data_IF_052403564301
#
_entry.id   IF_052403564301
#
_cell.length_a   1.000
_cell.length_b   1.000
_cell.length_c   1.000
_cell.angle_alpha   90.00
_cell.angle_beta   90.00
_cell.angle_gamma   90.00
#
_symmetry.space_group_name_H-M   'P 1'
#
loop_
_entity.id
_entity.type
_entity.pdbx_description
1 polymer ?
#
# COMPACT_ATOMS: atom_id res chain seq x y z
N UNK A 1 36.38 44.14 29.66
CA UNK A 1 35.66 44.69 28.77
C UNK A 1 35.47 44.66 27.33
N UNK A 2 34.57 43.52 26.50
CA UNK A 2 34.92 42.70 26.10
C UNK A 2 35.29 42.81 24.59
N UNK A 3 36.44 41.80 23.92
CA UNK A 3 36.28 41.32 23.09
C UNK A 3 35.55 41.29 21.66
N UNK A 4 35.57 41.15 20.19
CA UNK A 4 35.22 40.56 19.56
C UNK A 4 36.12 39.64 18.46
N UNK A 5 35.48 38.66 18.74
CA UNK A 5 36.16 37.17 18.24
C UNK A 5 35.82 37.25 16.68
N UNK A 6 35.87 37.30 15.34
CA UNK A 6 35.41 37.50 14.54
C UNK A 6 34.36 35.76 14.31
N UNK A 7 33.72 36.13 14.15
CA UNK A 7 32.65 34.35 13.99
C UNK A 7 33.05 33.78 12.76
N UNK A 8 33.38 32.39 12.99
CA UNK A 8 33.40 31.59 11.81
C UNK A 8 31.78 31.43 10.97
N UNK A 9 31.67 31.99 9.51
CA UNK A 9 30.54 31.46 8.73
C UNK A 9 29.84 30.60 9.04
N UNK A 10 29.42 29.87 9.77
CA UNK A 10 28.90 28.46 9.77
C UNK A 10 28.02 28.70 8.41
N UNK A 11 28.69 27.29 7.65
CA UNK A 11 27.93 26.75 6.20
C UNK A 11 26.46 26.23 6.36
N UNK A 12 25.98 27.45 5.86
CA UNK A 12 24.53 27.28 5.90
C UNK A 12 24.09 25.95 5.16
N UNK A 13 23.70 24.74 6.29
CA UNK A 13 23.27 23.85 4.94
C UNK A 13 22.19 23.54 4.21
N UNK A 14 22.44 23.16 3.13
CA UNK A 14 21.79 23.27 1.98
C UNK A 14 20.36 22.68 2.43
N UNK A 15 19.83 22.94 2.56
CA UNK A 15 18.72 21.96 3.40
C UNK A 15 18.21 21.24 1.77
N UNK A 16 18.40 19.92 1.66
CA UNK A 16 17.70 19.45 0.81
C UNK A 16 16.44 20.05 -0.44
N UNK A 17 16.32 20.35 -1.33
CA UNK A 17 14.89 20.57 -1.72
C UNK A 17 13.99 19.62 -1.27
N UNK A 18 13.25 19.90 -0.22
CA UNK A 18 11.69 19.17 -0.59
C UNK A 18 10.70 19.02 -1.37
N UNK A 19 10.39 18.20 -2.33
CA UNK A 19 10.54 18.28 -3.25
C UNK A 19 9.04 17.07 -3.71
N UNK A 20 10.32 15.39 -3.67
CA UNK A 20 9.15 14.07 -3.86
C UNK A 20 8.86 13.89 -2.43
N UNK A 21 7.18 13.56 -3.14
CA UNK A 21 6.78 12.37 -1.89
C UNK A 21 6.59 10.85 -2.09
N UNK A 22 6.68 10.02 -1.01
CA UNK A 22 6.28 8.79 -1.70
C UNK A 22 4.93 8.19 -0.41
N UNK A 23 4.13 7.20 -0.98
CA UNK A 23 3.58 6.65 -0.45
C UNK A 23 3.42 4.89 0.55
N UNK A 24 3.72 4.86 1.91
CA UNK A 24 3.63 3.61 1.74
C UNK A 24 2.04 2.92 2.57
N UNK A 25 1.70 1.98 1.74
CA UNK A 25 0.24 1.50 1.69
C UNK A 25 0.40 0.12 2.24
N UNK A 26 -0.92 -0.47 3.07
CA UNK A 26 -0.98 -1.73 3.24
C UNK A 26 -2.41 -2.51 2.46
N UNK A 27 -2.38 -3.73 2.57
CA UNK A 27 -3.33 -4.54 2.27
C UNK A 27 -3.80 -5.70 3.47
N UNK A 28 -4.58 -5.64 3.43
CA UNK A 28 -5.21 -7.10 4.06
C UNK A 28 -5.77 -6.97 5.55
N UNK A 29 -5.33 -5.80 5.69
CA UNK A 29 -6.25 -5.41 7.59
C UNK A 29 -7.32 -5.44 7.53
N UNK A 30 -7.97 -5.27 8.45
CA UNK A 30 -7.49 -4.89 10.00
C UNK A 30 -6.76 -6.18 10.51
N UNK A 31 -5.71 -6.61 10.83
CA UNK A 31 -5.33 -7.84 11.80
C UNK A 31 -5.04 -7.02 13.36
N UNK A 32 -5.94 -8.17 14.80
CA UNK A 32 -5.76 -7.63 15.46
C UNK A 32 -4.21 -7.75 16.64
N UNK A 33 -3.09 -8.16 15.70
CA UNK A 33 -2.22 -8.16 16.55
C UNK A 33 -0.93 -7.45 15.36
N UNK A 34 -0.94 -7.13 14.16
CA UNK A 34 -0.57 -6.99 13.44
C UNK A 34 0.00 -5.09 12.95
N UNK A 35 -1.78 -5.29 12.75
CA UNK A 35 -2.38 -3.64 12.63
C UNK A 35 -1.58 -2.26 13.26
N UNK A 36 -1.93 -2.79 14.86
CA UNK A 36 -1.77 -2.21 15.50
C UNK A 36 -0.07 -2.45 15.90
N UNK A 37 0.93 -3.22 15.09
CA UNK A 37 2.50 -2.73 15.05
C UNK A 37 2.79 -2.19 13.86
N UNK A 38 1.71 -2.04 12.91
CA UNK A 38 2.11 -1.59 11.64
C UNK A 38 2.08 0.14 11.71
N UNK A 39 0.81 0.63 12.72
CA UNK A 39 0.52 1.63 13.26
C UNK A 39 1.76 2.34 14.31
N UNK A 40 2.21 1.86 15.05
CA UNK A 40 2.80 2.13 16.35
C UNK A 40 4.18 2.47 15.19
N UNK A 41 4.39 1.59 14.11
CA UNK A 41 5.81 2.14 13.01
C UNK A 41 5.87 3.16 12.84
N UNK A 42 4.55 3.20 12.04
CA UNK A 42 4.09 4.28 10.81
C UNK A 42 4.32 6.22 12.34
N UNK A 43 3.85 5.70 13.08
CA UNK A 43 3.61 6.91 14.19
C UNK A 43 4.85 7.10 14.62
N UNK A 44 6.09 6.48 14.89
CA UNK A 44 7.57 6.63 15.48
C UNK A 44 8.38 6.90 14.39
N UNK A 45 8.24 6.46 13.04
CA UNK A 45 8.42 7.07 11.82
C UNK A 45 8.10 8.48 11.36
N UNK A 46 6.76 9.34 11.97
CA UNK A 46 6.47 10.16 11.80
C UNK A 46 6.13 10.22 10.29
N UNK A 47 4.86 8.85 9.47
CA UNK A 47 4.53 8.87 8.20
C UNK A 47 2.66 8.32 8.64
N UNK A 48 2.38 8.83 7.70
CA UNK A 48 1.12 8.68 7.14
C UNK A 48 1.25 7.21 6.48
N UNK A 49 -0.26 6.44 6.50
CA UNK A 49 -0.30 5.26 5.81
C UNK A 49 -1.47 5.35 5.07
N UNK A 50 -1.64 4.29 3.73
CA UNK A 50 -3.20 4.63 2.92
C UNK A 50 -2.53 2.77 3.62
N UNK A 51 -4.48 2.41 3.48
CA UNK A 51 -4.65 0.95 4.38
C UNK A 51 -5.67 0.98 3.56
N UNK A 52 -5.67 -0.53 2.66
CA UNK A 52 -6.61 -1.23 1.97
C UNK A 52 -7.31 -2.32 2.47
N UNK A 53 -8.18 -2.29 3.39
CA UNK A 53 -8.84 -3.50 4.29
C UNK A 53 -9.48 -4.66 3.81
N UNK A 54 -9.65 -5.52 3.87
CA UNK A 54 -11.30 -6.12 3.67
C UNK A 54 -11.72 -6.08 4.69
N UNK A 55 -13.12 -5.60 3.97
CA UNK A 55 -14.18 -5.14 4.54
C UNK A 55 -14.49 -5.97 5.63
N UNK A 56 -14.57 -7.98 5.69
CA UNK A 56 -15.46 -8.27 6.72
C UNK A 56 -14.10 -7.98 7.25
N UNK A 57 -13.16 -7.48 7.46
CA UNK A 57 -12.15 -8.13 8.85
C UNK A 57 -12.32 -6.52 9.55
N UNK A 58 -12.67 -5.23 8.91
CA UNK A 58 -12.92 -3.99 9.11
C UNK A 58 -14.75 -4.07 10.09
N UNK A 59 -15.16 -5.17 9.76
CA UNK A 59 -16.55 -5.93 11.01
C UNK A 59 -16.27 -6.18 12.29
N UNK A 60 -14.53 -7.03 12.18
CA UNK A 60 -14.97 -7.39 13.03
C UNK A 60 -13.45 -6.90 14.09
N UNK A 61 -12.68 -6.10 13.30
CA UNK A 61 -11.81 -5.14 14.08
C UNK A 61 -12.58 -3.39 14.49
N UNK A 62 -13.40 -3.35 14.64
CA UNK A 62 -13.61 -1.89 14.19
C UNK A 62 -12.91 -0.76 15.30
N UNK A 63 -12.39 -0.62 16.14
CA UNK A 63 -11.58 -0.68 17.30
C UNK A 63 -10.34 0.03 16.79
N UNK A 64 -9.65 -0.93 16.25
CA UNK A 64 -8.45 -1.19 15.06
C UNK A 64 -8.84 0.08 14.22
N UNK A 65 -9.76 0.00 13.05
CA UNK A 65 -10.16 0.59 12.23
C UNK A 65 -10.16 1.91 12.61
N UNK A 66 -11.06 2.28 13.42
CA UNK A 66 -10.95 3.56 14.69
C UNK A 66 -9.81 4.44 14.37
N UNK A 67 -8.67 3.81 15.31
CA UNK A 67 -7.71 3.65 15.15
C UNK A 67 -6.62 4.42 14.13
N UNK A 68 -6.71 3.28 13.05
CA UNK A 68 -6.31 3.91 11.32
C UNK A 68 -6.67 5.31 11.66
N UNK A 69 -8.25 5.53 10.97
CA UNK A 69 -8.90 6.94 11.12
C UNK A 69 -8.09 8.44 11.89
N UNK A 70 -8.02 7.85 12.86
CA UNK A 70 -7.87 8.78 14.27
C UNK A 70 -6.24 8.96 14.87
N UNK A 71 -5.43 7.99 13.59
CA UNK A 71 -3.74 8.21 13.57
C UNK A 71 -3.85 9.16 12.69
N UNK A 72 -4.73 9.61 11.89
CA UNK A 72 -4.20 10.63 10.51
C UNK A 72 -4.39 9.44 9.34
N UNK A 73 -4.19 7.92 9.44
CA UNK A 73 -4.40 7.54 7.89
C UNK A 73 -5.32 7.75 7.06
N UNK A 74 -5.06 7.07 5.57
CA UNK A 74 -6.17 6.85 4.65
C UNK A 74 -6.73 5.59 5.07
N UNK A 75 -8.06 5.50 4.17
CA UNK A 75 -8.55 4.01 4.58
C UNK A 75 -9.01 3.92 3.13
N UNK A 76 -9.08 3.16 2.15
CA UNK A 76 -9.85 2.87 0.48
C UNK A 76 -10.06 1.45 0.53
N UNK A 77 -10.43 1.51 -0.59
CA UNK A 77 -11.43 -0.25 -0.98
C UNK A 77 -10.19 -0.55 -1.27
N UNK A 78 -10.35 -1.90 -1.02
CA UNK A 78 -9.63 -3.09 -1.30
C UNK A 78 -10.94 -4.33 -1.44
N UNK A 79 -11.76 -4.78 -1.08
CA UNK A 79 -12.59 -5.81 -1.01
C UNK A 79 -13.53 -6.26 -0.28
N UNK A 80 -14.63 -7.02 0.11
CA UNK A 80 -15.03 -7.57 0.87
C UNK A 80 -14.51 -9.11 1.34
N UNK A 81 -14.53 -9.89 0.49
CA UNK A 81 -14.22 -11.46 0.51
C UNK A 81 -12.77 -11.86 -0.27
N UNK A 82 -12.07 -10.88 -0.58
CA UNK A 82 -10.21 -10.92 -1.48
C UNK A 82 -10.37 -12.05 -2.44
N UNK A 83 -11.64 -11.94 -3.29
CA UNK A 83 -11.50 -13.19 -4.43
C UNK A 83 -10.87 -12.64 -6.15
N UNK A 84 -10.60 -13.03 -6.88
CA UNK A 84 -10.10 -13.01 -7.94
C UNK A 84 -11.14 -12.07 -9.16
N UNK A 85 -11.05 -11.32 -9.73
CA UNK A 85 -12.22 -10.63 -10.14
C UNK A 85 -12.71 -11.78 -11.19
N UNK A 86 -11.39 -11.82 -12.41
CA UNK A 86 -11.72 -12.88 -13.12
C UNK A 86 -12.18 -14.25 -13.06
N UNK A 87 -11.94 -15.03 -11.52
CA UNK A 87 -12.76 -16.34 -11.24
C UNK A 87 -14.31 -15.66 -10.67
N UNK A 88 -14.45 -14.78 -10.43
CA UNK A 88 -15.72 -13.95 -9.37
C UNK A 88 -16.52 -13.69 -10.41
N UNK A 89 -16.09 -12.75 -11.67
CA UNK A 89 -16.76 -12.56 -12.86
C UNK A 89 -17.49 -11.33 -12.28
N UNK A 90 -18.10 -10.22 -13.36
CA UNK A 90 -18.86 -8.76 -13.24
C UNK A 90 -19.68 -8.56 -11.82
N UNK A 91 -20.76 -9.68 -11.96
CA UNK A 91 -21.96 -9.50 -10.99
C UNK A 91 -21.48 -9.74 -9.36
N UNK A 92 -20.49 -10.69 -9.58
CA UNK A 92 -20.28 -11.14 -8.11
C UNK A 92 -18.73 -9.71 -7.61
N UNK A 93 -18.10 -9.56 -8.26
CA UNK A 93 -17.19 -8.41 -8.02
C UNK A 93 -17.97 -6.90 -7.92
N UNK A 94 -19.14 -6.85 -8.28
CA UNK A 94 -19.97 -5.17 -8.24
C UNK A 94 -20.57 -5.54 -6.94
N UNK A 95 -21.11 -6.82 -6.48
CA UNK A 95 -21.70 -6.96 -5.33
C UNK A 95 -20.96 -6.80 -4.35
N UNK A 96 -19.78 -7.43 -4.33
CA UNK A 96 -18.31 -7.76 -3.18
C UNK A 96 -18.20 -6.15 -3.18
N UNK A 97 -18.01 -5.11 -3.94
CA UNK A 97 -17.67 -4.05 -3.93
C UNK A 97 -18.72 -2.66 -3.57
N UNK A 98 -19.93 -3.40 -3.55
CA UNK A 98 -21.31 -2.77 -2.60
C UNK A 98 -21.15 -2.74 -1.06
N UNK A 99 -21.11 -4.25 -1.11
CA UNK A 99 -20.84 -4.95 0.57
C UNK A 99 -19.55 -3.83 1.20
N UNK A 100 -18.55 -3.63 0.76
CA UNK A 100 -17.13 -3.59 0.97
C UNK A 100 -17.61 -1.59 1.19
N UNK A 101 -18.16 -1.43 0.59
CA UNK A 101 -18.49 0.44 0.15
C UNK A 101 -19.54 0.37 1.65
N UNK A 102 -20.10 -0.23 1.58
CA UNK A 102 -21.30 -0.04 2.87
C UNK A 102 -20.50 -0.57 4.09
N UNK A 103 -20.09 -1.04 4.55
CA UNK A 103 -19.26 -1.28 5.63
C UNK A 103 -18.12 -0.62 5.96
N UNK A 104 -17.23 0.02 4.73
CA UNK A 104 -16.38 1.49 4.90
C UNK A 104 -17.43 2.57 5.51
N UNK A 105 -18.07 2.96 4.60
CA UNK A 105 -19.18 4.40 5.00
C UNK A 105 -20.07 4.03 6.08
N UNK A 106 -20.48 3.01 6.64
CA UNK A 106 -20.87 2.61 8.13
C UNK A 106 -19.75 3.09 9.11
N UNK A 107 -18.21 3.01 9.21
CA UNK A 107 -17.33 3.58 9.91
C UNK A 107 -17.18 4.97 9.26
N UNK A 108 -17.71 5.51 8.97
CA UNK A 108 -17.90 7.14 8.25
C UNK A 108 -16.29 7.27 7.44
N UNK A 109 -16.10 6.22 6.66
CA UNK A 109 -15.16 6.58 5.85
C UNK A 109 -16.05 6.28 4.30
N UNK A 110 -15.04 7.74 3.44
CA UNK A 110 -15.35 7.54 2.18
C UNK A 110 -14.25 7.67 1.60
N UNK A 111 -14.05 6.63 0.89
CA UNK A 111 -13.04 5.60 -0.12
C UNK A 111 -13.15 6.45 -1.55
N UNK A 112 -11.53 6.56 -1.85
CA UNK A 112 -11.70 7.46 -3.02
C UNK A 112 -11.23 6.46 -4.01
N UNK A 113 -9.81 5.60 -3.40
CA UNK A 113 -9.18 4.80 -4.34
C UNK A 113 -9.47 3.57 -4.44
N UNK A 114 -9.49 2.36 -4.59
CA UNK A 114 -10.06 0.77 -5.02
C UNK A 114 -8.51 0.15 -5.36
N UNK A 115 -8.07 -0.48 -4.58
CA UNK A 115 -7.03 -1.33 -5.05
C UNK A 115 -7.92 -2.55 -5.10
N UNK A 116 -8.18 -3.71 -6.24
CA UNK A 116 -8.40 -5.03 -6.44
C UNK A 116 -7.18 -5.74 -5.59
N UNK A 117 -8.49 -7.15 -5.06
CA UNK A 117 -6.90 -8.02 -4.70
C UNK A 117 -6.35 -8.48 -6.16
N UNK A 118 -5.04 -8.49 -6.16
CA UNK A 118 -3.67 -9.36 -6.33
C UNK A 118 -3.26 -8.15 -7.54
N UNK A 119 -4.32 -6.89 -7.74
CA UNK A 119 -3.85 -6.02 -8.55
C UNK A 119 -4.67 -6.55 -10.00
N UNK A 120 -5.76 -7.55 -10.14
CA UNK A 120 -6.16 -8.07 -10.69
C UNK A 120 -7.71 -7.21 -11.77
N UNK A 121 -7.25 -6.98 -13.00
CA UNK A 121 -8.09 -6.21 -13.28
C UNK A 121 -8.75 -6.69 -14.65
N UNK A 122 -10.29 -6.32 -14.57
CA UNK A 122 -11.10 -6.95 -15.98
C UNK A 122 -11.30 -5.82 -16.56
N UNK A 123 -11.89 -4.98 -17.86
CA UNK A 123 -12.92 -3.85 -18.47
C UNK A 123 -13.38 -3.29 -17.84
N UNK A 124 -14.71 -4.49 -17.26
CA UNK A 124 -15.93 -3.88 -15.97
C UNK A 124 -15.23 -3.55 -14.88
N UNK A 125 -13.94 -3.79 -14.35
CA UNK A 125 -13.51 -3.49 -13.27
C UNK A 125 -13.50 -1.93 -12.67
N UNK A 126 -13.34 -1.31 -14.19
CA UNK A 126 -12.93 -0.22 -14.20
C UNK A 126 -14.74 1.19 -14.54
N UNK A 127 -15.33 -0.19 -15.23
CA UNK A 127 -16.77 0.83 -14.76
C UNK A 127 -17.34 0.53 -13.90
N UNK A 128 -17.54 -0.57 -12.78
CA UNK A 128 -17.58 -0.56 -11.26
C UNK A 128 -16.82 0.55 -10.80
N UNK A 129 -15.82 0.51 -10.59
CA UNK A 129 -15.11 1.81 -10.15
C UNK A 129 -15.65 2.98 -10.34
N UNK A 130 -15.67 3.34 -11.66
CA UNK A 130 -16.40 4.75 -12.22
C UNK A 130 -17.79 5.04 -11.59
N UNK A 131 -18.55 3.94 -11.66
CA UNK A 131 -19.93 3.66 -10.88
C UNK A 131 -19.96 4.51 -9.74
N UNK A 132 -19.15 3.98 -8.74
CA UNK A 132 -18.78 4.44 -7.42
C UNK A 132 -18.01 5.70 -7.61
N UNK A 133 -17.37 6.54 -7.73
CA UNK A 133 -16.61 7.31 -8.33
C UNK A 133 -15.15 7.38 -7.60
N UNK A 134 -14.94 5.99 -7.80
CA UNK A 134 -13.48 5.48 -7.07
C UNK A 134 -12.47 5.43 -8.04
N UNK A 135 -11.30 5.95 -8.07
CA UNK A 135 -10.25 5.49 -8.70
C UNK A 135 -9.48 4.37 -8.20
N UNK A 136 -8.85 3.32 -9.45
CA UNK A 136 -8.38 2.60 -9.10
C UNK A 136 -7.02 2.46 -9.23
N UNK A 137 -6.16 1.91 -8.53
CA UNK A 137 -4.59 2.08 -7.66
C UNK A 137 -3.95 1.14 -7.83
N UNK A 138 -3.19 0.79 -7.75
CA UNK A 138 -1.64 -0.11 -8.17
C UNK A 138 -0.81 -0.03 -7.06
N UNK A 139 0.40 -0.56 -7.48
CA UNK A 139 1.66 -0.03 -6.78
C UNK A 139 2.93 0.04 -7.67
N UNK A 140 3.45 0.95 -7.24
CA UNK A 140 5.18 1.03 -7.80
C UNK A 140 6.03 0.25 -7.76
N UNK A 141 6.43 0.03 -6.14
CA UNK A 141 7.35 -0.86 -5.20
C UNK A 141 6.79 -1.89 -4.72
N UNK A 142 7.28 -3.39 -5.21
CA UNK A 142 6.47 -4.28 -4.08
C UNK A 142 7.56 -4.88 -2.96
N UNK A 143 7.38 -5.07 -1.81
CA UNK A 143 8.87 -5.51 -0.82
C UNK A 143 8.38 -6.64 -1.61
N UNK A 144 7.19 -7.73 -1.35
CA UNK A 144 7.26 -8.63 -1.49
C UNK A 144 7.25 -9.37 0.26
N UNK A 145 6.63 -8.59 0.81
CA UNK A 145 6.69 -8.80 2.74
C UNK A 145 5.84 -10.42 2.60
N UNK A 146 4.48 -10.67 1.47
CA UNK A 146 3.74 -11.68 1.84
C UNK A 146 4.75 -13.14 1.78
N UNK A 147 6.19 -13.31 1.25
CA UNK A 147 6.89 -14.28 1.09
C UNK A 147 7.20 -14.52 2.46
N UNK A 148 7.39 -13.71 3.63
CA UNK A 148 8.08 -14.12 4.99
C UNK A 148 9.39 -13.61 4.26
N UNK A 149 10.05 -12.45 4.12
CA UNK A 149 11.51 -11.89 3.93
C UNK A 149 11.71 -11.19 5.07
N UNK A 150 12.67 -10.96 5.22
CA UNK A 150 13.35 -9.99 6.57
C UNK A 150 13.43 -8.87 6.01
N UNK A 151 13.17 -7.69 7.02
CA UNK A 151 13.24 -6.68 6.75
C UNK A 151 14.12 -5.75 5.92
N UNK A 152 15.52 -6.21 6.49
CA UNK A 152 16.70 -6.10 5.53
C UNK A 152 16.83 -6.63 4.13
N UNK A 153 16.18 -7.92 3.77
CA UNK A 153 16.03 -8.48 2.23
C UNK A 153 15.36 -7.12 1.33
N UNK A 154 13.83 -7.05 2.24
CA UNK A 154 13.13 -6.30 1.74
C UNK A 154 13.49 -4.61 1.37
N UNK A 155 14.31 -4.36 2.46
CA UNK A 155 14.46 -2.98 1.86
C UNK A 155 15.85 -2.71 0.77
N UNK A 156 16.65 -3.88 0.84
CA UNK A 156 17.57 -4.17 -0.56
C UNK A 156 17.09 -3.77 -1.22
N UNK A 157 15.66 -4.36 -1.95
CA UNK A 157 15.04 -4.40 -2.80
C UNK A 157 14.06 -3.12 -3.43
N UNK A 158 13.73 -2.42 -2.02
CA UNK A 158 12.89 -1.30 -2.27
C UNK A 158 13.24 0.12 -2.62
N UNK A 159 14.78 0.41 -1.65
CA UNK A 159 15.38 1.39 -1.59
C UNK A 159 16.16 1.92 -2.92
N UNK A 160 16.05 0.84 -4.09
CA UNK A 160 16.77 1.67 -5.57
C UNK A 160 15.46 2.13 -6.12
N UNK A 161 14.19 1.56 -5.63
CA UNK A 161 13.14 2.06 -6.68
C UNK A 161 11.97 3.27 -5.67
N UNK A 162 12.74 3.76 -4.43
CA UNK A 162 12.49 4.73 -3.94
C UNK A 162 12.33 6.39 -4.36
N UNK A 163 11.25 6.73 -5.40
CA UNK A 163 11.51 7.88 -6.16
C UNK A 163 10.07 8.77 -5.90
N UNK A 164 10.42 10.16 -5.86
CA UNK A 164 9.22 10.71 -6.17
C UNK A 164 7.87 10.16 -7.00
N UNK A 165 6.70 9.83 -6.22
CA UNK A 165 5.46 9.15 -6.59
C UNK A 165 5.49 7.79 -6.60
N UNK A 166 6.37 6.98 -5.90
CA UNK A 166 6.90 5.77 -5.57
C UNK A 166 5.31 5.32 -4.49
N UNK A 167 4.70 4.55 -4.94
CA UNK A 167 3.74 3.91 -4.39
C UNK A 167 4.11 2.44 -3.52
N UNK A 168 4.43 1.79 -2.50
CA UNK A 168 4.87 0.91 -1.82
C UNK A 168 3.77 -0.14 -1.24
N UNK A 169 3.66 -1.10 -1.90
CA UNK A 169 2.69 -1.98 -1.11
C UNK A 169 3.90 -3.03 -0.14
N UNK A 170 2.58 -3.01 1.04
CA UNK A 170 3.12 -4.18 1.88
C UNK A 170 2.14 -4.39 2.49
N UNK A 171 1.88 -5.34 3.87
CA UNK A 171 0.84 -6.11 3.99
C UNK A 171 0.35 -6.01 5.38
N UNK A 172 -0.33 -5.49 6.32
CA UNK A 172 -0.60 -5.36 7.79
C UNK A 172 -1.57 -6.28 8.05
N UNK A 173 -2.08 -7.39 7.13
CA UNK A 173 -2.80 -8.46 7.90
C UNK A 173 -2.25 -9.69 6.89
N UNK A 174 -2.47 -11.00 7.39
CA UNK A 174 -2.61 -12.36 6.58
C UNK A 174 -3.60 -12.73 5.50
N UNK A 175 -3.61 -12.04 4.17
CA UNK A 175 -4.39 -12.73 3.34
C UNK A 175 -4.21 -13.58 2.12
N UNK A 176 -5.06 -14.20 1.48
CA UNK A 176 -4.70 -15.51 0.47
C UNK A 176 -3.63 -14.93 0.14
N UNK A 177 -2.56 -16.07 -0.05
CA UNK A 177 -1.32 -16.23 -0.89
C UNK A 177 -0.16 -15.79 0.35
N UNK A 178 -0.34 -15.22 1.57
CA UNK A 178 0.63 -15.45 2.25
C UNK A 178 1.26 -15.93 2.90
N UNK A 179 2.77 -16.56 2.83
CA UNK A 179 3.73 -17.21 3.03
C UNK A 179 4.42 -16.87 4.57
N UNK A 180 3.72 -16.19 5.31
CA UNK A 180 4.50 -15.82 6.35
C UNK A 180 3.82 -16.00 7.51
N UNK A 181 3.57 -15.66 8.66
CA UNK A 181 3.21 -15.98 10.14
C UNK A 181 2.82 -14.69 10.57
N UNK A 182 3.19 -13.79 10.29
CA UNK A 182 2.55 -12.46 11.07
C UNK A 182 3.45 -11.46 9.96
N UNK A 183 3.20 -10.33 10.75
CA UNK A 183 4.18 -8.56 9.79
C UNK A 183 5.15 -8.00 10.21
N UNK A 184 5.64 -8.61 11.40
CA UNK A 184 6.62 -8.53 12.28
C UNK A 184 7.53 -7.51 11.62
N UNK A 185 8.35 -8.21 10.47
CA UNK A 185 9.56 -7.94 9.33
C UNK A 185 8.40 -6.47 8.34
N UNK A 186 7.23 -6.67 8.46
CA UNK A 186 6.80 -5.53 7.10
C UNK A 186 6.75 -4.23 8.72
N UNK A 187 6.26 -4.49 9.53
CA UNK A 187 6.45 -3.13 10.93
C UNK A 187 8.07 -2.57 10.72
N UNK A 188 9.20 -3.72 11.15
CA UNK A 188 10.73 -3.18 10.90
C UNK A 188 10.93 -2.63 9.98
N UNK A 189 10.33 -2.70 8.82
CA UNK A 189 10.95 -2.32 7.54
C UNK A 189 10.43 -0.72 7.73
N UNK A 190 9.27 -0.01 8.11
CA UNK A 190 8.74 1.13 7.78
C UNK A 190 9.68 2.06 8.24
N UNK A 191 10.08 1.79 9.75
CA UNK A 191 11.22 3.14 9.81
C UNK A 191 12.14 2.92 8.80
N UNK A 192 12.39 1.78 8.53
CA UNK A 192 14.37 2.05 7.12
C UNK A 192 13.93 2.53 6.13
N UNK A 193 12.33 2.46 5.94
CA UNK A 193 12.03 3.06 4.28
C UNK A 193 12.19 4.59 4.42
N UNK A 194 11.20 4.92 5.55
CA UNK A 194 11.74 6.34 5.71
C UNK A 194 12.56 7.36 5.92
N UNK A 195 13.44 6.31 6.50
CA UNK A 195 14.76 6.99 6.66
C UNK A 195 15.32 6.78 5.41
N UNK A 196 15.39 5.94 4.48
CA UNK A 196 16.15 5.25 3.29
C UNK A 196 15.72 6.55 2.57
N UNK A 197 14.07 6.94 2.33
CA UNK A 197 13.38 7.73 1.55
C UNK A 197 14.00 9.22 1.88
N UNK A 198 13.60 9.37 3.38
CA UNK A 198 14.44 11.00 3.74
C UNK A 198 15.60 11.54 3.26
N UNK A 199 16.65 10.33 3.43
CA UNK A 199 18.31 10.40 2.68
C UNK A 199 18.08 10.57 1.11
N UNK A 200 17.25 10.29 0.43
CA UNK A 200 17.16 10.96 -0.67
C UNK A 200 16.08 11.73 -1.41
N UNK A 201 15.65 12.73 0.03
CA UNK A 201 15.28 13.83 -0.32
C UNK A 201 13.52 13.70 -0.69
N UNK A 202 13.16 12.52 -0.29
CA UNK A 202 11.69 12.31 0.05
C UNK A 202 11.34 12.05 1.03
N UNK A 203 10.13 12.81 1.25
CA UNK A 203 9.14 12.77 2.27
C UNK A 203 7.66 11.87 2.36
N UNK A 204 7.32 11.07 3.48
CA UNK A 204 6.33 10.24 3.36
C UNK A 204 5.09 11.52 3.27
N UNK A 205 4.09 10.45 2.14
CA UNK A 205 2.92 11.21 2.04
C UNK A 205 1.59 10.64 2.11
N UNK A 206 0.54 10.67 1.91
CA UNK A 206 -0.68 10.45 1.92
C UNK A 206 -1.09 9.67 -0.02
N UNK A 207 -1.92 8.86 -0.70
CA UNK A 207 -2.49 8.78 -1.98
C UNK A 207 -2.81 10.59 -2.32
N UNK A 208 -3.70 11.14 -1.48
CA UNK A 208 -4.44 12.55 -2.08
C UNK A 208 -3.10 13.48 -2.24
N UNK A 209 -2.04 13.63 -1.48
CA UNK A 209 -0.90 14.22 -1.57
C UNK A 209 -0.50 13.97 -2.92
N UNK A 210 -0.12 12.91 -3.45
CA UNK A 210 0.32 13.10 -4.73
C UNK A 210 -0.18 13.42 -5.97
N UNK A 211 -1.61 13.54 -5.89
CA UNK A 211 -2.32 14.56 -6.46
C UNK A 211 -3.13 13.06 -7.57
N UNK A 212 -3.29 13.25 -8.44
CA UNK A 212 -4.23 12.12 -9.73
C UNK A 212 -3.07 10.93 -9.06
N UNK A 213 -3.64 9.44 -8.54
CA UNK A 213 -2.44 8.49 -8.44
C UNK A 213 -1.73 8.41 -9.75
N UNK A 214 -0.47 7.88 -9.58
CA UNK A 214 0.47 7.62 -10.53
C UNK A 214 0.17 6.52 -11.17
N UNK A 215 -0.72 6.64 -11.91
CA UNK A 215 -1.44 5.81 -13.47
C UNK A 215 -1.90 4.96 -12.86
N UNK A 216 -3.49 4.19 -13.53
CA UNK A 216 -3.68 3.18 -14.27
C UNK A 216 -2.63 2.07 -15.28
N UNK A 217 -1.00 2.51 -14.71
CA UNK A 217 -0.26 1.87 -15.43
C UNK A 217 0.72 1.08 -14.50
N UNK A 218 1.04 1.11 -13.30
CA UNK A 218 1.89 0.08 -12.55
C UNK A 218 1.23 -1.24 -12.05
N UNK A 219 1.50 -2.07 -12.48
CA UNK A 219 0.92 -3.63 -11.48
C UNK A 219 -0.68 -3.72 -12.01
N UNK A 220 -1.28 -3.29 -12.44
CA UNK A 220 -2.80 -3.43 -12.64
C UNK A 220 -2.72 -4.93 -13.80
N UNK A 221 -2.63 -5.76 -13.40
CA UNK A 221 -2.89 -6.87 -14.62
C UNK A 221 -4.49 -7.01 -15.38
N UNK A 222 -4.35 -6.51 -16.52
CA UNK A 222 -5.70 -7.44 -16.86
C UNK A 222 -5.35 -8.83 -17.46
N UNK A 223 -6.40 -9.71 -16.63
CA UNK A 223 -6.59 -11.22 -16.84
C UNK A 223 -7.44 -11.52 -18.08
N UNK A 224 -6.19 -11.40 -18.86
CA UNK A 224 -7.22 -12.14 -20.87
C UNK A 224 -6.75 -13.47 -20.48
N UNK A 225 -8.06 -13.83 -20.21
CA UNK A 225 -8.11 -15.28 -20.84
C UNK A 225 -7.06 -16.69 -20.53
N UNK A 226 -6.86 -16.97 -19.19
CA UNK A 226 -6.24 -18.34 -19.51
C UNK A 226 -6.46 -19.33 -19.41
N UNK A 227 -7.01 -19.74 -20.46
CA UNK A 227 -7.46 -20.84 -20.86
C UNK A 227 -6.82 -21.92 -21.94
N UNK A 228 -5.36 -20.76 -22.42
CA UNK A 228 -4.38 -21.50 -23.21
C UNK A 228 -2.96 -21.27 -23.39
N UNK A 229 -2.57 -21.86 -22.01
CA UNK A 229 -1.37 -22.03 -21.95
C UNK A 229 -1.04 -23.30 -20.73
N UNK A 230 -1.50 -24.55 -20.99
CA UNK A 230 -0.52 -25.63 -20.25
C UNK A 230 -0.53 -26.73 -22.01
N UNK A 231 0.76 -26.41 -21.99
CA UNK A 231 1.62 -27.36 -22.91
C UNK A 231 2.82 -27.83 -22.60
N UNK A 232 3.45 -28.23 -21.52
CA UNK A 232 4.92 -28.21 -20.94
C UNK A 232 5.36 -28.78 -22.50
N UNK A 233 6.56 -28.16 -22.37
CA UNK A 233 7.97 -28.07 -22.64
C UNK A 233 8.24 -29.53 -22.35
N UNK A 234 8.45 -30.69 -23.14
CA UNK A 234 9.27 -31.53 -23.07
C UNK A 234 10.17 -31.60 -24.29
N UNK A 235 11.68 -30.95 -24.06
CA UNK A 235 12.67 -31.79 -23.32
C UNK A 235 13.66 -32.53 -24.38
N UNK A 236 14.36 -32.25 -24.98
CA UNK A 236 15.66 -32.18 -25.49
C UNK A 236 17.03 -31.87 -25.27
N UNK A 237 17.58 -32.61 -24.90
CA UNK A 237 19.64 -32.99 -24.69
C UNK A 237 19.81 -34.13 -24.72
N UNK A 238 20.41 -34.56 -25.67
CA UNK A 238 21.63 -35.78 -25.56
C UNK A 238 20.66 -37.55 -25.70
#
# INVERSE_FOLDING_TARGET
MPTRTEGEAGVAGVRPRTGGRFVLSFDDGPDPLDTPRVLDALNEAGAPGAFFPIAAKVEQEPEITARIVREGHEVHLHCYHHAGHAEAGRAAVERDTELALAVLTGFGIAPRFWRPPWGLVQPWTSAIAAAHGLELTGWSVDTHDWRGDSARAMLRRTTPLLVHGALVLMHDGLGPGARRRDCRATAELVAQLVDSARARGLEPGTLESLGRSPSLGANLVTAIDQRSTTAVATGAVT
#
